data_IF_461595402671
#
_entry.id   IF_461595402671
#
_cell.length_a   1.000
_cell.length_b   1.000
_cell.length_c   1.000
_cell.angle_alpha   90.00
_cell.angle_beta   90.00
_cell.angle_gamma   90.00
#
_symmetry.space_group_name_H-M   'P 1'
#
loop_
_entity.id
_entity.type
_entity.pdbx_description
1 polymer ?
#
# COMPACT_ATOMS: atom_id res chain seq x y z
N UNK A 1 -31.14 -2.01 6.20
CA UNK A 1 -29.44 -1.98 6.43
C UNK A 1 -29.08 -2.24 5.03
N UNK A 2 -28.09 -0.79 4.40
CA UNK A 2 -27.64 -1.36 3.14
C UNK A 2 -26.34 -2.70 3.16
N UNK A 3 -26.78 -3.28 2.22
CA UNK A 3 -25.31 -4.81 2.03
C UNK A 3 -23.85 -4.09 2.00
N UNK A 4 -23.31 -5.13 3.08
CA UNK A 4 -22.03 -5.09 3.01
C UNK A 4 -21.16 -4.26 1.86
N UNK A 5 -21.63 -4.91 0.60
CA UNK A 5 -20.47 -4.79 -0.52
C UNK A 5 -20.95 -3.19 -0.64
N UNK A 6 -22.01 -2.58 -0.99
CA UNK A 6 -22.46 -1.34 -1.77
C UNK A 6 -21.84 0.01 -0.27
N UNK A 7 -21.77 -1.09 1.00
CA UNK A 7 -21.02 0.59 2.00
C UNK A 7 -19.60 0.19 1.49
N UNK A 8 -18.76 -0.63 0.90
CA UNK A 8 -17.33 -0.92 1.13
C UNK A 8 -17.18 -0.35 -0.55
N UNK A 9 -18.16 -0.23 -0.88
CA UNK A 9 -17.75 0.44 -2.34
C UNK A 9 -17.76 1.85 -2.28
N UNK A 10 -19.03 2.20 -1.69
CA UNK A 10 -18.75 4.09 -1.51
C UNK A 10 -17.93 4.44 -0.41
N UNK A 11 -17.51 3.95 0.44
CA UNK A 11 -16.28 3.79 1.67
C UNK A 11 -14.76 4.17 0.70
N UNK A 12 -14.63 3.04 -0.32
CA UNK A 12 -13.87 3.01 -1.51
C UNK A 12 -13.73 4.36 -2.36
N UNK A 13 -15.22 4.80 -2.83
CA UNK A 13 -15.23 5.46 -3.36
C UNK A 13 -15.21 6.93 -3.11
N UNK A 14 -15.78 7.58 -1.75
CA UNK A 14 -15.68 8.92 -0.85
C UNK A 14 -13.90 8.70 -0.44
N UNK A 15 -13.28 7.85 -0.04
CA UNK A 15 -12.21 7.91 0.93
C UNK A 15 -11.25 8.07 -0.18
N UNK A 16 -11.51 7.62 -1.67
CA UNK A 16 -10.08 7.75 -2.93
C UNK A 16 -10.62 9.24 -3.44
N UNK A 17 -11.42 9.77 -3.36
CA UNK A 17 -11.66 11.72 -3.36
C UNK A 17 -11.17 12.12 -2.40
N UNK A 18 -11.53 12.07 -1.25
CA UNK A 18 -10.30 12.51 -0.19
C UNK A 18 -9.11 12.41 -0.29
N UNK A 19 -8.19 11.29 -0.85
CA UNK A 19 -7.29 11.73 -1.19
C UNK A 19 -6.72 11.89 -2.08
N UNK A 20 -7.60 11.87 -3.01
CA UNK A 20 -7.58 12.65 -4.69
C UNK A 20 -7.26 14.66 -4.29
N UNK A 21 -8.38 14.87 -3.07
CA UNK A 21 -8.44 16.38 -2.63
C UNK A 21 -7.25 16.91 -2.28
N UNK A 22 -6.67 15.47 -1.07
CA UNK A 22 -5.25 16.10 -0.25
C UNK A 22 -4.08 16.10 -0.73
N UNK A 23 -4.27 15.45 -2.14
CA UNK A 23 -2.55 15.69 -2.74
C UNK A 23 -2.73 16.41 -4.09
N UNK A 24 -3.54 17.62 -3.84
CA UNK A 24 -3.84 18.71 -4.33
C UNK A 24 -2.46 19.35 -4.42
N UNK A 25 -1.65 19.67 -4.92
CA UNK A 25 -0.46 20.68 -5.13
C UNK A 25 -1.20 22.26 -4.00
N UNK A 26 -1.91 22.52 -4.72
CA UNK A 26 -2.70 24.00 -3.91
C UNK A 26 -3.28 23.65 -2.90
N UNK A 27 -3.54 23.01 -2.44
CA UNK A 27 -4.55 22.30 -0.84
C UNK A 27 -3.26 21.51 0.11
N UNK A 28 -1.93 21.09 -0.50
CA UNK A 28 -1.16 20.78 0.36
C UNK A 28 -0.21 22.40 0.73
N UNK A 29 0.11 23.14 -0.34
CA UNK A 29 0.66 24.24 -0.02
C UNK A 29 -0.38 25.82 1.12
N UNK A 30 -1.38 25.17 1.31
CA UNK A 30 -2.44 25.39 2.50
C UNK A 30 -2.08 25.17 3.58
N UNK A 31 -1.22 23.69 3.82
CA UNK A 31 -0.86 23.32 5.07
C UNK A 31 0.17 23.32 5.60
N UNK A 32 0.76 22.80 4.43
CA UNK A 32 2.47 22.68 4.73
C UNK A 32 3.18 22.90 3.92
N UNK A 33 4.48 23.57 4.52
CA UNK A 33 5.48 23.95 3.94
C UNK A 33 6.10 23.50 3.13
N UNK A 34 6.51 23.42 1.55
CA UNK A 34 6.06 22.38 1.03
C UNK A 34 8.39 22.47 1.02
N UNK A 35 9.38 21.23 1.03
CA UNK A 35 10.39 21.15 0.58
C UNK A 35 10.84 22.01 -1.00
N UNK A 36 11.49 22.76 -1.28
CA UNK A 36 12.11 23.33 -2.20
C UNK A 36 12.64 21.98 -3.76
N UNK A 37 12.60 20.97 -2.85
CA UNK A 37 13.12 19.24 -3.78
C UNK A 37 11.94 18.95 -4.56
N UNK A 38 10.31 19.53 -4.16
CA UNK A 38 9.45 19.02 -4.16
C UNK A 38 8.54 20.34 -5.16
N UNK A 39 7.84 20.10 -6.30
CA UNK A 39 7.62 20.89 -7.10
C UNK A 39 6.13 20.06 -7.51
N UNK A 40 5.25 20.92 -7.83
CA UNK A 40 3.87 20.38 -8.93
C UNK A 40 4.06 18.86 -9.27
N UNK A 41 4.48 19.00 -10.30
CA UNK A 41 4.94 17.58 -11.30
C UNK A 41 5.55 16.46 -9.96
N UNK A 42 6.22 16.43 -8.91
CA UNK A 42 6.43 15.49 -8.36
C UNK A 42 5.07 15.01 -7.16
N UNK A 43 4.26 15.83 -6.87
CA UNK A 43 2.89 15.68 -6.01
C UNK A 43 2.05 14.96 -6.84
N UNK A 44 1.64 15.56 -8.05
CA UNK A 44 1.03 14.80 -9.26
C UNK A 44 1.74 13.17 -9.15
N UNK A 45 2.79 13.07 -9.36
CA UNK A 45 3.29 11.70 -9.69
C UNK A 45 2.66 10.64 -8.65
N UNK A 46 3.31 11.82 -7.05
CA UNK A 46 3.06 10.66 -6.17
C UNK A 46 1.50 10.07 -5.87
N UNK A 47 0.65 11.85 -6.34
CA UNK A 47 -1.12 11.33 -6.09
C UNK A 47 -1.34 10.33 -7.07
N UNK A 48 -1.22 10.11 -8.50
CA UNK A 48 -0.99 9.13 -9.43
C UNK A 48 -0.80 7.80 -9.10
N UNK A 49 0.67 8.01 -8.12
CA UNK A 49 0.71 6.31 -8.05
C UNK A 49 -0.11 6.42 -6.49
N UNK A 50 -0.07 6.70 -5.55
CA UNK A 50 -1.32 6.83 -4.89
C UNK A 50 -3.01 6.11 -4.70
N UNK A 51 -3.22 6.79 -5.90
CA UNK A 51 -4.65 6.69 -6.72
C UNK A 51 -4.54 5.53 -7.30
N UNK A 52 -3.14 4.56 -8.23
CA UNK A 52 -3.24 3.77 -9.29
C UNK A 52 -2.97 2.43 -8.79
N UNK A 53 -2.17 2.95 -7.74
CA UNK A 53 -1.58 1.13 -6.89
C UNK A 53 -1.90 0.79 -5.46
N UNK A 54 -2.49 1.93 -4.70
CA UNK A 54 -2.55 1.89 -2.85
C UNK A 54 -3.81 2.35 -3.11
N UNK A 55 -4.83 3.22 -3.74
CA UNK A 55 -5.92 3.25 -3.61
C UNK A 55 -6.79 3.07 -5.03
N UNK A 56 -6.32 2.01 -5.65
CA UNK A 56 -7.17 1.82 -7.02
C UNK A 56 -8.68 2.17 -7.06
N UNK A 57 -9.07 2.31 -8.42
CA UNK A 57 -10.58 1.77 -8.74
C UNK A 57 -11.32 0.89 -7.87
N UNK A 58 -12.66 0.70 -7.54
CA UNK A 58 -12.83 -0.26 -7.66
C UNK A 58 -13.07 -1.69 -8.42
N UNK A 59 -12.82 -1.30 -9.24
CA UNK A 59 -12.53 -2.66 -10.31
C UNK A 59 -11.24 -3.17 -9.71
N UNK A 60 -10.19 -2.38 -10.04
CA UNK A 60 -8.95 -2.42 -9.76
C UNK A 60 -8.38 -3.49 -7.83
N UNK A 61 -9.46 -2.77 -7.26
CA UNK A 61 -9.62 -2.91 -5.77
C UNK A 61 -9.81 -4.60 -5.41
N UNK A 62 -11.07 -4.91 -6.60
CA UNK A 62 -11.70 -6.06 -6.36
C UNK A 62 -10.77 -6.94 -6.50
N UNK A 63 -9.85 -6.79 -7.69
CA UNK A 63 -8.84 -7.76 -8.60
C UNK A 63 -7.40 -7.82 -7.07
N UNK A 64 -7.37 -6.63 -6.65
CA UNK A 64 -6.03 -7.01 -5.49
C UNK A 64 -6.69 -7.71 -4.31
N UNK A 65 -8.10 -7.42 -3.87
CA UNK A 65 -8.05 -8.13 -2.84
C UNK A 65 -8.35 -9.47 -2.79
N UNK A 66 -8.94 -9.77 -3.94
CA UNK A 66 -8.27 -11.09 -4.49
C UNK A 66 -7.52 -12.13 -4.50
N UNK A 67 -6.11 -11.20 -4.72
CA UNK A 67 -5.00 -11.37 -5.09
C UNK A 67 -4.21 -11.59 -4.00
N UNK A 68 -4.46 -10.45 -3.13
CA UNK A 68 -3.78 -10.39 -1.66
C UNK A 68 -4.43 -11.63 -0.86
N UNK A 69 -6.06 -11.52 -0.82
CA UNK A 69 -6.35 -13.16 -0.41
C UNK A 69 -5.86 -14.41 -0.06
N UNK A 70 -5.41 -14.17 -1.48
CA UNK A 70 -4.88 -16.08 -1.98
C UNK A 70 -3.27 -15.81 -1.19
N UNK A 71 -2.71 -14.55 -1.35
CA UNK A 71 -1.49 -14.60 -0.68
C UNK A 71 -1.32 -14.44 0.63
N UNK A 72 -2.28 -14.52 1.35
CA UNK A 72 -1.99 -14.64 3.08
C UNK A 72 -1.87 -15.44 3.73
N UNK A 73 -1.80 -16.47 3.15
CA UNK A 73 -0.79 -17.73 3.51
C UNK A 73 0.42 -17.70 3.10
N UNK A 74 1.13 -16.96 2.72
CA UNK A 74 2.57 -17.11 2.22
C UNK A 74 3.13 -15.67 3.23
N UNK A 75 2.34 -14.45 3.44
CA UNK A 75 2.29 -13.22 3.85
C UNK A 75 2.64 -13.68 5.55
N UNK A 76 1.80 -14.71 5.92
CA UNK A 76 1.81 -15.15 7.24
C UNK A 76 3.28 -16.20 7.36
N UNK A 77 3.17 -17.20 6.56
CA UNK A 77 4.10 -18.10 6.49
C UNK A 77 5.40 -17.80 5.21
N UNK A 78 6.05 -17.06 5.20
CA UNK A 78 6.98 -16.59 4.55
C UNK A 78 7.68 -17.91 4.16
N UNK A 79 8.17 -18.70 4.57
CA UNK A 79 8.75 -19.95 4.57
C UNK A 79 8.61 -20.41 3.91
N UNK A 80 7.38 -20.56 3.28
CA UNK A 80 6.77 -21.62 1.97
C UNK A 80 7.82 -20.99 0.73
N UNK A 81 7.88 -19.62 0.58
CA UNK A 81 8.34 -18.77 -0.51
C UNK A 81 9.97 -19.65 -0.19
N UNK A 82 10.22 -19.19 0.64
CA UNK A 82 11.90 -18.74 1.31
C UNK A 82 12.19 -20.70 0.47
N UNK A 83 11.77 -21.47 0.71
CA UNK A 83 11.78 -23.08 0.26
C UNK A 83 12.16 -23.01 -1.48
N UNK A 84 11.15 -22.26 -2.24
CA UNK A 84 10.99 -22.15 -3.70
C UNK A 84 12.52 -21.53 -3.88
N UNK A 85 13.01 -20.55 -3.48
CA UNK A 85 14.19 -19.97 -3.55
C UNK A 85 15.35 -20.35 -3.21
N UNK A 86 15.53 -21.28 -2.23
CA UNK A 86 16.56 -22.25 -1.79
C UNK A 86 16.89 -23.67 -3.20
N UNK A 87 16.03 -23.65 -4.06
CA UNK A 87 16.32 -24.52 -5.17
C UNK A 87 17.14 -23.85 -6.03
N UNK A 88 17.68 -22.28 -5.87
CA UNK A 88 18.05 -21.55 -6.89
C UNK A 88 19.66 -21.43 -6.21
N UNK A 89 20.51 -21.99 -7.18
CA UNK A 89 21.84 -22.01 -7.06
C UNK A 89 23.01 -20.29 -7.28
N UNK A 90 22.05 -19.40 -8.85
CA UNK A 90 22.50 -18.21 -8.45
C UNK A 90 21.87 -16.99 -7.30
N UNK A 91 20.26 -17.52 -6.98
CA UNK A 91 20.18 -16.87 -5.61
C UNK A 91 20.69 -16.83 -4.80
N UNK A 92 21.24 -18.08 -4.25
CA UNK A 92 21.92 -18.44 -3.24
C UNK A 92 23.39 -18.09 -2.85
N UNK A 93 23.90 -17.96 -4.09
CA UNK A 93 25.39 -17.28 -4.39
C UNK A 93 25.08 -15.83 -4.09
N UNK A 94 24.72 -14.81 -5.14
CA UNK A 94 23.79 -13.55 -5.03
C UNK A 94 23.94 -12.92 -3.46
N UNK A 95 22.80 -13.68 -2.98
CA UNK A 95 22.43 -13.26 -2.05
C UNK A 95 22.23 -13.82 -0.55
N UNK A 96 22.85 -15.28 -0.46
CA UNK A 96 22.89 -15.79 0.27
C UNK A 96 22.63 -16.17 1.82
N UNK A 97 23.28 -15.53 2.77
CA UNK A 97 22.35 -15.18 4.20
C UNK A 97 21.43 -14.12 4.50
N UNK A 98 21.52 -12.98 3.35
CA UNK A 98 20.76 -11.86 3.34
C UNK A 98 19.21 -12.48 2.40
N UNK A 99 19.01 -13.63 1.93
CA UNK A 99 17.86 -13.50 1.24
C UNK A 99 16.75 -13.76 2.17
N UNK A 100 16.73 -14.41 3.13
CA UNK A 100 15.77 -14.27 4.07
C UNK A 100 14.90 -13.11 4.29
N UNK A 101 15.98 -12.16 4.55
CA UNK A 101 15.96 -11.01 4.98
C UNK A 101 15.07 -10.08 3.51
N UNK A 102 15.48 -10.05 2.65
CA UNK A 102 14.77 -9.88 1.60
C UNK A 102 13.78 -10.02 1.10
N UNK A 103 13.32 -11.29 1.28
CA UNK A 103 12.15 -11.83 0.80
C UNK A 103 11.17 -11.21 1.85
N UNK A 104 11.34 -11.50 3.16
CA UNK A 104 10.96 -10.46 3.91
C UNK A 104 10.51 -9.14 4.04
N UNK A 105 11.13 -8.69 3.26
CA UNK A 105 11.00 -6.89 2.74
C UNK A 105 10.03 -6.71 2.00
N UNK A 106 9.97 -7.35 0.52
CA UNK A 106 9.40 -7.83 -0.10
C UNK A 106 7.58 -7.63 0.17
N UNK A 107 7.76 -9.02 0.96
CA UNK A 107 6.59 -9.26 1.65
C UNK A 107 5.83 -8.57 2.70
N UNK A 108 6.36 -7.61 3.62
CA UNK A 108 6.33 -6.77 4.00
C UNK A 108 6.11 -5.29 3.31
N UNK A 109 6.29 -4.87 1.92
CA UNK A 109 5.75 -3.80 0.96
C UNK A 109 4.26 -4.50 0.90
N UNK A 110 4.51 -5.78 0.32
CA UNK A 110 2.93 -6.10 -0.19
C UNK A 110 2.04 -6.28 0.98
N UNK A 111 2.28 -6.08 2.24
CA UNK A 111 1.24 -6.35 3.33
C UNK A 111 0.24 -4.95 3.79
N UNK A 112 1.59 -3.98 3.09
CA UNK A 112 1.04 -2.55 3.42
C UNK A 112 -0.38 -2.18 2.56
N UNK A 113 -0.20 -3.12 1.80
CA UNK A 113 -2.07 -2.92 1.02
C UNK A 113 -2.63 -3.51 1.48
N UNK A 114 -2.36 -4.83 2.18
CA UNK A 114 -3.83 -5.27 2.84
C UNK A 114 -4.25 -4.63 3.78
N UNK A 115 -2.84 -3.99 4.60
CA UNK A 115 -3.34 -3.02 5.49
C UNK A 115 -4.29 -1.68 5.01
N UNK A 116 -4.15 -1.30 4.04
CA UNK A 116 -5.03 -0.40 4.03
C UNK A 116 -6.56 -0.94 3.29
N UNK A 117 -6.88 -1.81 3.02
CA UNK A 117 -7.64 -2.83 2.58
C UNK A 117 -8.52 -2.90 4.22
N UNK A 118 -7.89 -3.48 5.50
CA UNK A 118 -8.66 -3.53 6.80
C UNK A 118 -8.84 -2.62 6.96
N UNK A 119 -8.17 -1.46 6.98
CA UNK A 119 -8.60 0.19 7.44
C UNK A 119 -9.91 0.23 7.11
N UNK A 120 -9.63 -0.16 5.59
CA UNK A 120 -11.02 0.51 4.68
C UNK A 120 -12.85 -0.66 5.64
N UNK A 121 -11.76 -2.04 5.59
CA UNK A 121 -13.07 -2.57 6.44
C UNK A 121 -13.34 -2.02 7.58
N UNK A 122 -12.54 -1.85 8.53
CA UNK A 122 -12.79 -0.88 10.06
C UNK A 122 -13.45 0.07 9.48
N UNK A 123 -13.52 1.20 9.34
CA UNK A 123 -14.92 1.88 8.67
C UNK A 123 -15.43 1.73 7.95
N UNK A 124 -16.30 0.08 7.17
CA UNK A 124 -17.15 -0.53 6.90
C UNK A 124 -17.98 -0.78 8.35
N UNK A 125 -16.88 -1.16 8.80
CA UNK A 125 -17.80 -1.63 10.20
C UNK A 125 -18.12 -0.12 10.90
N UNK A 126 -17.61 0.82 11.40
CA UNK A 126 -18.47 1.94 11.76
C UNK A 126 -19.32 2.72 11.03
N UNK A 127 -19.39 2.26 9.78
CA UNK A 127 -20.50 3.23 8.84
C UNK A 127 -21.94 2.00 8.99
N UNK A 128 -21.96 0.86 9.31
CA UNK A 128 -22.07 -0.41 9.45
C UNK A 128 -23.20 -0.06 10.60
N UNK A 129 -22.89 0.85 11.64
CA UNK A 129 -23.31 0.93 13.37
C UNK A 129 -24.56 1.70 13.10
N UNK A 130 -24.34 2.57 12.21
CA UNK A 130 -24.93 3.74 11.92
C UNK A 130 -25.79 4.13 11.36
N UNK A 131 -27.12 3.86 11.46
CA UNK A 131 -28.54 4.29 10.48
C UNK A 131 -28.35 5.57 9.16
N UNK A 132 -26.81 5.64 8.82
CA UNK A 132 -26.66 6.63 7.43
C UNK A 132 -26.63 5.53 6.92
N UNK A 133 -27.01 6.03 5.10
CA UNK A 133 -27.22 5.24 4.09
C UNK A 133 -25.93 5.91 3.49
N UNK A 134 -25.65 5.49 2.49
CA UNK A 134 -24.98 5.77 1.33
C UNK A 134 -25.82 7.09 0.51
N UNK A 135 -24.53 7.64 -0.11
CA UNK A 135 -23.75 8.10 -0.46
C UNK A 135 -23.13 8.93 0.77
N UNK A 136 -21.61 8.73 0.75
CA UNK A 136 -21.22 9.53 2.05
C UNK A 136 -20.23 10.96 1.87
N UNK A 137 -20.31 11.55 2.16
CA UNK A 137 -19.36 12.81 2.05
C UNK A 137 -18.16 12.83 2.84
N UNK A 138 -17.29 13.66 2.82
CA UNK A 138 -15.80 13.83 3.38
C UNK A 138 -16.02 13.88 5.04
N UNK A 139 -16.75 14.98 5.98
CA UNK A 139 -17.58 14.86 7.14
C UNK A 139 -18.43 13.49 7.61
N UNK A 140 -19.22 12.70 6.86
CA UNK A 140 -19.76 11.51 7.34
C UNK A 140 -18.08 10.12 7.18
N UNK A 141 -17.84 10.21 6.46
CA UNK A 141 -16.11 9.30 6.47
C UNK A 141 -15.10 9.99 7.64
N UNK A 142 -15.01 10.68 7.78
CA UNK A 142 -14.20 11.10 8.90
C UNK A 142 -14.73 11.35 10.41
N UNK A 143 -16.12 11.23 10.58
CA UNK A 143 -17.05 10.62 11.23
C UNK A 143 -16.69 9.28 12.04
N UNK A 144 -16.29 8.53 10.61
CA UNK A 144 -16.21 7.02 10.91
C UNK A 144 -14.75 6.55 11.38
N UNK A 145 -14.38 7.60 10.50
CA UNK A 145 -12.77 7.62 11.13
C UNK A 145 -12.61 7.59 12.32
N UNK A 146 -13.33 8.25 12.73
CA UNK A 146 -13.00 9.21 14.37
C UNK A 146 -12.83 8.32 15.39
N UNK A 147 -14.27 7.25 14.94
CA UNK A 147 -14.70 6.18 15.97
C UNK A 147 -13.88 5.12 15.94
N UNK A 148 -12.51 5.07 14.92
CA UNK A 148 -11.88 3.90 15.19
C UNK A 148 -10.71 3.82 16.47
N UNK A 149 -10.44 2.85 16.96
CA UNK A 149 -9.60 2.73 17.83
C UNK A 149 -7.68 3.24 17.89
N UNK A 150 -7.58 4.43 17.98
CA UNK A 150 -6.48 4.91 17.77
C UNK A 150 -5.36 3.97 17.10
N UNK A 151 -4.91 2.90 17.95
CA UNK A 151 -4.18 2.66 17.56
C UNK A 151 -3.96 1.81 16.26
N UNK A 152 -5.60 1.49 15.76
CA UNK A 152 -5.96 0.93 14.08
C UNK A 152 -5.05 1.51 13.13
N UNK A 153 -5.40 3.14 13.59
CA UNK A 153 -4.75 3.97 12.50
C UNK A 153 -3.68 4.17 12.48
N UNK A 154 -2.76 4.37 14.00
CA UNK A 154 -1.67 3.99 13.95
C UNK A 154 -0.51 3.31 13.29
N UNK A 155 -0.88 2.01 13.14
CA UNK A 155 -1.06 0.67 12.75
C UNK A 155 -1.14 0.86 11.13
N UNK A 156 -2.39 1.74 10.67
CA UNK A 156 -2.51 2.03 8.83
C UNK A 156 -0.81 2.44 8.83
N UNK A 157 -1.02 3.82 9.14
CA UNK A 157 0.08 5.11 9.37
C UNK A 157 1.77 4.44 9.34
N UNK A 158 2.04 3.25 9.88
CA UNK A 158 2.80 2.56 10.39
C UNK A 158 3.74 1.90 8.99
N UNK A 159 2.32 1.19 8.50
CA UNK A 159 2.58 0.01 7.58
C UNK A 159 2.50 1.09 6.24
N UNK A 160 2.06 2.23 5.91
CA UNK A 160 2.54 3.37 5.29
C UNK A 160 3.94 3.65 5.11
N UNK A 161 4.20 3.89 6.03
CA UNK A 161 5.75 4.28 6.44
C UNK A 161 6.71 3.09 6.13
N UNK A 162 5.96 1.74 6.51
CA UNK A 162 7.01 1.16 6.04
C UNK A 162 7.63 0.51 4.39
N UNK A 163 6.22 0.90 3.49
CA UNK A 163 6.45 0.48 2.03
C UNK A 163 7.17 2.07 1.85
N UNK A 164 6.83 3.08 2.54
CA UNK A 164 8.08 4.12 2.00
C UNK A 164 9.43 3.90 1.96
N UNK A 165 9.20 3.32 3.35
CA UNK A 165 10.79 3.34 3.52
C UNK A 165 11.28 1.91 2.87
N UNK A 166 10.77 0.94 2.03
CA UNK A 166 10.98 -0.31 1.62
C UNK A 166 11.58 0.28 0.30
N UNK A 167 10.15 1.17 -0.56
CA UNK A 167 10.40 2.03 -2.05
C UNK A 167 11.97 2.86 -2.07
N UNK A 168 12.21 3.42 -0.65
CA UNK A 168 13.09 4.72 -1.19
C UNK A 168 14.81 3.91 -0.98
N UNK A 169 15.06 3.20 -0.16
CA UNK A 169 16.26 1.90 -0.58
C UNK A 169 16.36 1.03 -1.67
N UNK A 170 17.01 1.91 -3.29
CA UNK A 170 17.04 1.22 -4.73
C UNK A 170 17.47 -0.10 -3.88
N UNK A 171 18.62 0.02 -3.27
CA UNK A 171 19.16 -1.45 -3.50
C UNK A 171 18.69 -2.74 -3.20
N UNK A 172 17.81 -2.02 -2.03
CA UNK A 172 17.26 -3.22 -1.40
C UNK A 172 15.68 -3.52 -2.11
N UNK A 173 15.31 -2.63 -3.21
CA UNK A 173 14.63 -2.83 -3.81
C UNK A 173 14.46 -3.50 -5.22
N UNK A 174 15.81 -3.51 -5.48
CA UNK A 174 15.96 -4.32 -7.02
C UNK A 174 16.28 -5.80 -6.77
N UNK A 175 17.19 -5.91 -5.02
CA UNK A 175 17.01 -6.98 -5.14
C UNK A 175 15.59 -7.94 -4.64
N UNK A 176 14.65 -7.31 -3.92
CA UNK A 176 12.99 -7.55 -4.07
C UNK A 176 12.74 -7.90 -5.41
N UNK A 177 12.53 -7.21 -5.87
CA UNK A 177 12.44 -7.00 -7.76
C UNK A 177 12.69 -8.65 -8.10
N UNK A 178 14.08 -8.52 -7.80
CA UNK A 178 14.97 -10.15 -8.30
C UNK A 178 14.20 -10.85 -8.11
N UNK A 179 13.99 -11.12 -6.98
CA UNK A 179 13.90 -12.11 -5.51
C UNK A 179 12.25 -12.88 -6.31
N UNK A 180 11.29 -11.86 -6.17
CA UNK A 180 10.37 -12.27 -6.64
C UNK A 180 9.91 -11.91 -7.93
N UNK A 181 10.70 -11.86 -9.08
CA UNK A 181 10.40 -11.98 -10.17
C UNK A 181 10.76 -13.78 -10.27
N UNK A 182 11.91 -13.91 -9.66
CA UNK A 182 12.27 -15.21 -9.76
C UNK A 182 11.03 -16.18 -8.91
N UNK A 183 10.99 -15.89 -7.77
CA UNK A 183 9.62 -16.64 -7.05
C UNK A 183 8.19 -16.72 -8.55
N UNK A 184 7.97 -15.99 -9.28
CA UNK A 184 6.80 -15.64 -10.11
C UNK A 184 7.03 -16.84 -11.12
N UNK A 185 8.66 -16.95 -11.84
CA UNK A 185 8.87 -17.54 -12.69
C UNK A 185 8.64 -19.44 -12.73
N UNK A 186 9.42 -19.32 -11.20
CA UNK A 186 8.93 -20.93 -10.21
C UNK A 186 7.74 -21.17 -9.96
N UNK A 187 6.96 -20.33 -10.00
CA UNK A 187 5.38 -20.62 -9.54
C UNK A 187 4.74 -21.05 -11.15
N UNK A 188 4.73 -19.99 -12.02
CA UNK A 188 4.17 -20.29 -12.99
C UNK A 188 4.66 -21.72 -13.83
N UNK A 189 6.22 -22.11 -13.63
CA UNK A 189 6.67 -23.76 -14.05
C UNK A 189 5.82 -24.60 -13.48
N UNK A 190 5.20 -24.56 -12.20
CA UNK A 190 4.64 -25.58 -10.98
C UNK A 190 2.91 -25.01 -11.22
N UNK A 191 2.35 -25.05 -12.38
CA UNK A 191 0.83 -24.94 -12.35
C UNK A 191 -0.22 -25.94 -11.68
N UNK A 192 0.44 -27.24 -11.34
CA UNK A 192 -0.05 -28.40 -10.14
C UNK A 192 -0.17 -27.63 -9.05
N UNK A 193 0.67 -26.98 -8.56
CA UNK A 193 1.21 -26.88 -7.10
C UNK A 193 0.91 -25.44 -6.91
N UNK A 194 0.64 -24.25 -7.44
CA UNK A 194 0.70 -22.82 -6.98
C UNK A 194 -1.02 -22.62 -7.85
N UNK A 195 -1.70 -21.78 -7.09
CA UNK A 195 -2.81 -21.41 -7.65
C UNK A 195 -2.79 -20.17 -8.13
N UNK A 196 -3.18 -20.13 -9.38
CA UNK A 196 -3.46 -18.49 -10.20
C UNK A 196 -3.60 -17.35 -9.87
N UNK A 197 -4.23 -17.39 -9.07
CA UNK A 197 -4.24 -16.58 -8.16
C UNK A 197 -3.00 -15.98 -7.35
N UNK A 198 -2.47 -17.02 -6.42
CA UNK A 198 -1.02 -16.68 -5.97
C UNK A 198 -0.45 -16.13 -6.56
N UNK A 199 0.07 -16.32 -7.93
CA UNK A 199 1.30 -15.98 -8.76
C UNK A 199 0.49 -14.79 -9.34
N UNK A 200 -0.82 -14.26 -9.28
CA UNK A 200 -1.43 -13.39 -9.45
C UNK A 200 -1.21 -12.00 -8.34
N UNK A 201 -1.31 -12.61 -6.86
CA UNK A 201 -1.15 -11.59 -6.56
C UNK A 201 0.74 -11.05 -6.17
N UNK A 202 1.70 -11.98 -6.32
CA UNK A 202 2.94 -12.20 -6.65
C UNK A 202 3.20 -10.85 -7.76
N UNK A 203 2.18 -11.50 -9.05
CA UNK A 203 2.97 -10.08 -10.12
C UNK A 203 2.12 -8.97 -9.76
N UNK A 204 0.98 -8.73 -9.12
CA UNK A 204 0.65 -7.26 -8.76
C UNK A 204 1.29 -6.97 -7.38
N UNK A 205 1.69 -7.19 -6.58
CA UNK A 205 2.67 -6.56 -6.12
C UNK A 205 3.96 -6.46 -6.31
N UNK A 206 4.63 -7.20 -6.75
CA UNK A 206 6.09 -7.00 -7.45
C UNK A 206 5.39 -4.97 -8.73
N UNK A 207 4.28 -5.36 -9.68
CA UNK A 207 4.31 -4.14 -10.05
C UNK A 207 4.01 -2.84 -8.81
N UNK A 208 3.79 -2.90 -8.14
CA UNK A 208 3.62 -1.73 -6.92
C UNK A 208 4.74 -1.37 -6.31
N UNK A 209 6.16 -2.39 -6.04
CA UNK A 209 7.10 -2.37 -6.15
C UNK A 209 8.10 -1.72 -7.26
N UNK A 210 7.73 -2.01 -8.22
CA UNK A 210 8.26 -1.29 -9.44
C UNK A 210 8.12 0.16 -9.72
N UNK A 211 6.55 0.09 -9.46
CA UNK A 211 6.24 1.78 -10.50
C UNK A 211 6.46 2.22 -8.39
N UNK A 212 6.64 1.92 -7.67
CA UNK A 212 6.60 2.58 -6.48
C UNK A 212 8.52 2.95 -6.25
N UNK A 213 9.54 2.24 -6.58
CA UNK A 213 10.94 2.42 -7.21
C UNK A 213 11.01 3.96 -8.30
N UNK A 214 10.23 3.47 -9.19
CA UNK A 214 10.58 4.33 -10.57
C UNK A 214 10.02 5.72 -10.21
N UNK A 215 8.69 5.87 -8.98
CA UNK A 215 8.69 7.14 -8.63
C UNK A 215 10.32 8.04 -7.89
N UNK A 216 10.53 7.11 -7.18
CA UNK A 216 11.71 7.49 -6.70
C UNK A 216 13.17 7.67 -7.21
N UNK A 217 13.24 7.06 -8.24
CA UNK A 217 14.48 7.12 -9.11
C UNK A 217 14.59 8.20 -10.12
N UNK A 218 13.32 9.47 -9.90
CA UNK A 218 13.41 10.49 -10.83
C UNK A 218 14.05 11.55 -9.83
N UNK A 219 14.38 11.34 -8.36
CA UNK A 219 14.97 11.94 -7.38
C UNK A 219 16.45 11.66 -6.99
N UNK A 220 17.32 12.65 -6.24
CA UNK A 220 18.19 12.61 -5.87
C UNK A 220 18.35 12.05 -4.35
N UNK A 221 19.01 11.36 -3.58
CA UNK A 221 18.74 10.71 -2.55
C UNK A 221 18.30 11.03 -1.44
N UNK A 222 18.32 12.41 -1.23
CA UNK A 222 18.10 13.95 0.17
C UNK A 222 17.12 14.16 -0.07
N UNK A 223 16.81 14.03 -1.61
CA UNK A 223 14.95 14.04 -2.07
C UNK A 223 14.37 13.29 -1.47
N UNK A 224 14.35 12.23 -2.21
CA UNK A 224 13.98 11.00 -1.67
C UNK A 224 13.44 10.86 -0.16
N UNK A 225 14.47 10.86 0.48
CA UNK A 225 14.19 11.27 2.32
C UNK A 225 13.43 11.87 2.16
N UNK A 226 13.16 13.36 1.97
CA UNK A 226 12.94 14.16 2.13
C UNK A 226 11.19 14.47 1.50
N UNK A 227 10.72 13.19 0.49
CA UNK A 227 9.51 12.88 -0.10
C UNK A 227 9.12 11.94 0.92
N UNK A 228 9.79 11.04 1.16
CA UNK A 228 8.98 9.77 2.29
C UNK A 228 8.33 10.68 3.53
N UNK A 229 9.65 11.40 4.68
CA UNK A 229 9.20 11.78 5.23
C UNK A 229 8.26 12.90 5.04
N UNK A 230 7.82 13.66 4.15
CA UNK A 230 6.86 14.67 3.67
C UNK A 230 5.49 13.55 3.51
N UNK A 231 5.47 12.40 2.99
CA UNK A 231 4.20 11.70 2.92
C UNK A 231 3.48 11.13 3.91
N UNK A 232 4.51 10.92 4.87
CA UNK A 232 4.29 10.46 5.96
C UNK A 232 3.76 11.43 7.12
N UNK A 233 4.40 12.75 6.71
CA UNK A 233 3.66 13.78 7.31
C UNK A 233 3.02 14.39 7.13
N UNK A 234 2.07 14.05 5.65
CA UNK A 234 0.84 14.18 5.36
C UNK A 234 -0.01 13.62 5.89
N UNK A 235 -0.01 12.15 5.86
CA UNK A 235 -0.96 10.64 6.33
C UNK A 235 -1.48 11.37 8.09
N UNK A 236 -0.29 11.30 7.99
CA UNK A 236 -0.35 11.63 10.04
C UNK A 236 -0.97 12.71 10.09
N UNK A 237 -1.19 13.85 9.64
CA UNK A 237 -1.77 15.11 10.15
C UNK A 237 -2.86 14.76 9.95
N UNK A 238 -2.99 14.81 8.85
CA UNK A 238 -4.81 14.31 8.04
C UNK A 238 -5.28 13.27 8.82
N UNK A 239 -4.57 12.45 9.59
CA UNK A 239 -5.95 11.64 10.23
C UNK A 239 -5.81 11.99 11.94
N UNK A 240 -4.55 13.07 11.96
CA UNK A 240 -4.48 13.33 13.78
C UNK A 240 -6.01 14.64 13.61
N UNK A 241 -5.87 15.62 12.58
CA UNK A 241 -6.79 16.51 12.37
C UNK A 241 -8.05 15.82 12.39
N UNK A 242 -8.22 14.65 12.37
CA UNK A 242 -9.85 13.54 11.87
C UNK A 242 -10.08 13.66 14.08
N UNK A 243 -9.10 13.31 14.25
CA UNK A 243 -9.45 13.09 15.87
C UNK A 243 -9.31 14.90 16.85
N UNK A 244 -8.39 14.87 16.33
CA UNK A 244 -8.45 16.84 17.07
C UNK A 244 -9.33 17.46 16.65
N UNK A 245 -10.27 17.35 15.75
CA UNK A 245 -11.57 18.39 15.56
C UNK A 245 -12.45 17.59 16.44
N UNK A 246 -12.79 19.22 17.02
CA UNK A 246 -13.49 19.08 18.31
C UNK A 246 -15.42 19.12 17.72
#
# INVERSE_FOLDING_TARGET
>A
MPHKEIVLDEIIRSYRKILEERYQYDELKKIFTLPNSISEQQIDEIRTYFLTYIYPDLQKRKELNKAFESLDNYIRKPGKLLKILIDSAPLLFKHGRHLPKILNSGIRAMRSYREASQFENQIVRQAMKTNRNPPYDKKTIFSFIKNLPRKDVDHFIDGTRSLFQILHDRTQVQKIIEIVTFLITKMKSQPKTYLVEEIKGLELGLELIEKGNHLFEKLGKENQVQLMDFIVLIETQSLDEIYNEK
#
